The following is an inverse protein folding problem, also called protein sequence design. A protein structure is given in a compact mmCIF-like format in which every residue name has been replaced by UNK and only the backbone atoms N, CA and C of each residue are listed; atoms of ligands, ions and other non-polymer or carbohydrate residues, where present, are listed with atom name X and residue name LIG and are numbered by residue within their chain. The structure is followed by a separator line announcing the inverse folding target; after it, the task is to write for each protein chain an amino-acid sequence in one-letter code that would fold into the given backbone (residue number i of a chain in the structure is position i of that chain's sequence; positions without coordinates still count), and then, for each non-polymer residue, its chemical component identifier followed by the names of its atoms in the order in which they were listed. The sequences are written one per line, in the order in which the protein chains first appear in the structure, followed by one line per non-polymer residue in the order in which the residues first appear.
data_IF_930859580592
#
_entry.id   IF_930859580592
#
_cell.length_a   1.000
_cell.length_b   1.000
_cell.length_c   1.000
_cell.angle_alpha   90.00
_cell.angle_beta   90.00
_cell.angle_gamma   90.00
#
_symmetry.space_group_name_H-M   'P 1'
#
loop_
_entity.id
_entity.type
_entity.pdbx_description
1 polymer ?
#
# COMPACT_ATOMS: atom_id res chain seq x y z
N UNK A 1 -29.80 25.13 -19.16
CA UNK A 1 -30.07 25.11 -17.65
C UNK A 1 -28.59 24.46 -17.33
N UNK A 2 -27.33 24.84 -17.48
CA UNK A 2 -26.11 24.38 -16.40
C UNK A 2 -26.22 24.19 -15.34
N UNK A 3 -26.00 22.60 -15.12
CA UNK A 3 -25.52 21.95 -14.23
C UNK A 3 -23.88 21.32 -13.76
N UNK A 4 -23.37 22.42 -13.37
CA UNK A 4 -21.86 22.22 -12.86
C UNK A 4 -22.05 21.63 -11.67
N UNK A 5 -21.68 20.06 -11.66
CA UNK A 5 -20.89 19.27 -10.88
C UNK A 5 -19.65 18.97 -10.49
N UNK A 6 -19.92 20.58 -9.72
CA UNK A 6 -17.88 20.26 -8.94
C UNK A 6 -17.65 19.29 -8.54
N UNK A 7 -17.31 18.60 -8.99
CA UNK A 7 -16.06 17.35 -8.74
C UNK A 7 -15.17 17.53 -7.44
N UNK A 8 -15.20 18.10 -6.86
CA UNK A 8 -13.79 18.26 -5.53
C UNK A 8 -13.21 16.89 -5.03
N UNK A 9 -12.34 17.09 -6.22
CA UNK A 9 -11.09 16.09 -5.83
C UNK A 9 -10.80 15.95 -3.97
N UNK A 10 -10.56 14.54 -3.46
CA UNK A 10 -10.01 15.20 -2.32
C UNK A 10 -8.68 14.72 -2.36
N UNK A 11 -8.27 15.76 -2.34
CA UNK A 11 -6.82 16.32 -1.88
C UNK A 11 -6.51 15.05 -1.88
N UNK A 12 -4.79 14.06 -2.06
CA UNK A 12 -4.02 13.60 -1.60
C UNK A 12 -3.56 14.75 -0.46
N UNK A 13 -3.90 13.50 0.53
CA UNK A 13 -3.31 14.11 1.93
C UNK A 13 -1.88 13.42 1.63
N UNK A 14 -1.38 14.98 1.64
CA UNK A 14 0.14 15.09 1.78
C UNK A 14 0.53 14.97 3.52
N UNK A 15 0.72 13.56 3.05
CA UNK A 15 1.47 12.63 4.48
C UNK A 15 2.77 13.39 4.68
N UNK A 16 3.04 14.33 5.17
CA UNK A 16 4.01 15.61 5.98
C UNK A 16 5.06 14.43 6.30
N UNK A 17 5.77 14.26 6.20
CA UNK A 17 6.89 13.26 6.50
C UNK A 17 7.81 13.97 7.09
N UNK A 18 7.61 14.80 7.65
CA UNK A 18 8.37 16.10 8.13
C UNK A 18 8.64 16.66 9.59
N UNK A 19 8.06 15.43 10.55
CA UNK A 19 8.24 15.89 11.42
C UNK A 19 9.42 15.25 12.87
N UNK A 20 10.12 14.50 11.73
CA UNK A 20 11.74 14.01 12.17
C UNK A 20 12.91 15.38 12.20
N UNK A 21 13.04 15.60 13.80
CA UNK A 21 13.98 16.91 14.06
C UNK A 21 15.33 16.19 12.97
N UNK A 22 15.48 17.16 12.06
CA UNK A 22 16.56 16.55 11.30
C UNK A 22 18.11 16.64 11.88
N UNK A 23 17.75 16.86 13.10
CA UNK A 23 19.51 16.73 13.96
C UNK A 23 19.42 15.33 14.35
N UNK A 24 18.60 14.42 14.70
CA UNK A 24 18.45 13.09 14.80
C UNK A 24 19.46 12.81 13.74
N UNK A 25 18.65 12.73 12.60
CA UNK A 25 19.12 11.62 11.41
C UNK A 25 20.82 12.02 11.11
N UNK A 26 21.24 13.49 11.24
CA UNK A 26 22.23 13.72 11.08
C UNK A 26 23.20 13.61 12.18
N UNK A 27 23.13 13.14 13.82
CA UNK A 27 23.53 12.43 14.53
C UNK A 27 23.87 11.00 14.39
N UNK A 28 23.06 10.28 13.83
CA UNK A 28 22.89 9.02 13.37
C UNK A 28 23.66 8.91 11.87
N UNK A 29 24.32 9.64 11.28
CA UNK A 29 25.03 9.54 10.28
C UNK A 29 26.83 9.05 10.64
N UNK A 30 27.07 7.68 9.77
CA UNK A 30 28.64 7.90 9.89
C UNK A 30 29.19 8.35 9.64
N UNK A 31 30.29 9.34 10.16
CA UNK A 31 31.55 10.13 9.81
C UNK A 31 32.54 9.93 8.96
N UNK A 32 32.12 7.98 8.92
CA UNK A 32 33.32 7.53 8.13
C UNK A 32 32.93 6.04 7.45
N UNK A 33 33.32 5.68 6.62
CA UNK A 33 33.04 4.58 6.09
C UNK A 33 33.22 3.16 6.79
N UNK A 34 34.64 3.64 7.81
CA UNK A 34 34.72 2.33 8.72
C UNK A 34 34.04 2.47 9.83
N UNK A 35 33.23 3.75 10.24
CA UNK A 35 32.72 3.22 11.27
C UNK A 35 31.06 2.99 10.66
N UNK A 36 30.80 3.00 9.51
CA UNK A 36 29.76 2.24 9.13
C UNK A 36 29.75 0.98 8.83
N UNK A 37 31.18 0.22 8.53
CA UNK A 37 31.03 -1.08 8.18
C UNK A 37 31.56 -1.70 9.95
N UNK A 38 31.77 -1.15 10.80
CA UNK A 38 31.23 -1.32 12.52
C UNK A 38 30.40 -1.52 13.00
N UNK A 39 29.61 -0.55 12.68
CA UNK A 39 28.30 -0.48 13.06
C UNK A 39 27.42 -1.31 12.69
N UNK A 40 27.89 -1.67 10.72
CA UNK A 40 26.53 -3.01 10.34
C UNK A 40 27.60 -4.16 10.80
N UNK A 41 28.82 -4.57 10.76
CA UNK A 41 29.43 -5.53 11.70
C UNK A 41 28.86 -5.94 13.47
N UNK A 42 28.63 -4.66 13.74
CA UNK A 42 28.03 -5.03 15.43
C UNK A 42 26.71 -5.29 15.25
N UNK A 43 25.91 -4.76 14.58
CA UNK A 43 24.37 -4.87 14.17
C UNK A 43 24.30 -6.26 14.84
N UNK A 44 23.12 -6.60 15.30
CA UNK A 44 22.18 -7.60 15.79
C UNK A 44 22.24 -8.24 13.85
N UNK A 45 22.29 -9.08 14.03
CA UNK A 45 21.60 -9.98 12.97
C UNK A 45 20.25 -10.72 12.63
N UNK A 46 19.37 -10.08 13.37
CA UNK A 46 17.82 -10.52 13.23
C UNK A 46 17.16 -9.22 13.75
N UNK A 47 16.08 -8.74 13.12
CA UNK A 47 15.63 -7.27 13.67
C UNK A 47 14.67 -7.86 14.83
N UNK A 48 14.52 -6.67 15.87
CA UNK A 48 13.79 -6.87 16.88
C UNK A 48 12.29 -7.92 16.29
N UNK A 49 11.96 -8.80 17.37
CA UNK A 49 10.33 -9.65 17.15
C UNK A 49 9.29 -8.77 16.68
N UNK A 50 9.35 -8.02 17.15
CA UNK A 50 8.13 -6.55 16.67
C UNK A 50 8.30 -6.37 15.31
N UNK A 51 9.57 -6.08 14.96
CA UNK A 51 9.76 -5.80 13.29
C UNK A 51 9.73 -6.93 12.51
N UNK A 52 9.83 -8.14 12.91
CA UNK A 52 9.72 -9.56 11.80
C UNK A 52 8.56 -9.11 12.14
N UNK A 53 7.53 -9.50 13.01
CA UNK A 53 6.24 -9.25 13.15
C UNK A 53 5.42 -8.42 11.86
N UNK A 54 5.62 -7.14 11.85
CA UNK A 54 5.40 -6.24 11.14
C UNK A 54 5.93 -6.66 9.67
N UNK A 55 6.75 -6.75 9.37
CA UNK A 55 7.49 -7.41 8.04
C UNK A 55 7.04 -8.35 7.31
N UNK A 56 6.48 -9.80 8.64
CA UNK A 56 5.81 -10.84 7.40
C UNK A 56 3.86 -10.35 7.47
N UNK A 57 3.70 -9.56 8.49
CA UNK A 57 2.72 -9.01 8.66
C UNK A 57 1.94 -8.17 7.22
N UNK A 58 2.95 -7.37 6.65
CA UNK A 58 3.10 -6.80 5.41
C UNK A 58 3.75 -7.51 4.32
N UNK A 59 4.18 -8.54 4.27
CA UNK A 59 4.28 -9.57 3.44
C UNK A 59 2.62 -10.33 3.18
N UNK A 60 2.12 -10.66 4.46
CA UNK A 60 1.11 -11.59 3.89
C UNK A 60 -0.29 -10.66 3.18
N UNK A 61 0.01 -9.21 3.29
CA UNK A 61 -0.94 -8.46 2.99
C UNK A 61 -0.80 -8.08 1.66
N UNK A 62 0.36 -7.76 1.23
CA UNK A 62 1.02 -7.41 0.03
C UNK A 62 0.46 -8.54 -0.50
N UNK A 63 0.82 -9.63 -0.75
CA UNK A 63 -0.24 -10.67 -1.19
C UNK A 63 -1.36 -11.17 -1.66
N UNK A 64 -2.01 -10.93 -0.66
CA UNK A 64 -3.07 -10.97 -0.71
C UNK A 64 -4.07 -9.67 -1.44
N UNK A 65 -3.14 -8.65 -1.43
CA UNK A 65 -3.78 -7.24 -1.97
C UNK A 65 -3.70 -7.77 -3.42
N UNK A 66 -2.23 -8.26 -4.01
CA UNK A 66 -2.21 -8.97 -5.26
C UNK A 66 -3.29 -9.77 -5.60
N UNK A 67 -3.63 -10.86 -5.52
CA UNK A 67 -4.35 -11.87 -5.18
C UNK A 67 -5.85 -10.88 -5.19
N UNK A 68 -6.18 -10.49 -4.59
CA UNK A 68 -7.03 -9.45 -4.89
C UNK A 68 -7.68 -8.52 -5.86
N UNK A 69 -6.78 -7.90 -6.62
CA UNK A 69 -6.54 -6.93 -7.63
C UNK A 69 -6.77 -7.81 -8.95
N UNK A 70 -5.43 -9.12 -8.92
CA UNK A 70 -5.38 -10.05 -9.93
C UNK A 70 -7.19 -10.27 -10.04
N UNK A 71 -7.49 -10.74 -9.25
CA UNK A 71 -9.08 -11.03 -9.30
C UNK A 71 -10.36 -10.03 -9.90
N UNK A 72 -10.03 -9.14 -9.43
CA UNK A 72 -11.04 -7.49 -9.77
C UNK A 72 -10.74 -7.34 -10.99
N UNK A 73 -9.22 -7.34 -11.58
CA UNK A 73 -9.01 -7.03 -13.63
C UNK A 73 -9.55 -8.26 -13.80
N UNK A 74 -9.36 -9.41 -13.85
CA UNK A 74 -10.21 -10.63 -14.43
C UNK A 74 -11.85 -10.42 -14.47
N UNK A 75 -12.17 -10.09 -13.40
CA UNK A 75 -13.55 -9.71 -13.25
C UNK A 75 -14.25 -8.93 -14.34
N UNK A 76 -13.35 -7.75 -13.89
CA UNK A 76 -13.60 -6.29 -14.53
C UNK A 76 -13.66 -6.58 -16.57
N UNK A 77 -12.60 -7.58 -16.84
CA UNK A 77 -12.60 -8.16 -18.51
C UNK A 77 -13.46 -8.86 -18.50
N UNK A 78 -13.81 -10.14 -17.68
CA UNK A 78 -15.38 -11.05 -17.85
C UNK A 78 -16.49 -9.90 -18.33
N UNK A 79 -16.35 -8.58 -17.27
CA UNK A 79 -17.93 -8.30 -17.04
C UNK A 79 -17.80 -7.22 -18.60
N UNK A 80 -16.31 -5.95 -18.87
CA UNK A 80 -16.91 -5.93 -20.27
C UNK A 80 -16.67 -6.60 -21.27
N UNK A 81 -16.34 -7.82 -21.64
CA UNK A 81 -16.63 -8.71 -22.97
C UNK A 81 -17.91 -9.10 -23.00
N UNK A 82 -19.10 -9.16 -21.69
CA UNK A 82 -20.60 -9.45 -22.22
C UNK A 82 -20.98 -8.23 -23.27
N UNK A 83 -20.33 -7.13 -23.63
CA UNK A 83 -21.35 -6.36 -24.24
C UNK A 83 -19.98 -5.49 -25.01
N UNK A 84 -19.30 -6.53 -26.00
CA UNK A 84 -18.32 -6.03 -26.55
C UNK A 84 -18.78 -4.99 -27.72
N UNK A 85 -19.97 -4.56 -28.32
CA UNK A 85 -20.68 -3.10 -29.05
C UNK A 85 -20.39 -2.59 -28.36
N UNK A 86 -20.18 -1.83 -27.57
CA UNK A 86 -20.25 -0.71 -26.55
C UNK A 86 -19.21 -0.57 -25.52
N UNK A 87 -18.30 0.23 -26.39
CA UNK A 87 -16.85 0.73 -25.80
C UNK A 87 -16.90 1.35 -24.39
N UNK A 88 -18.16 2.17 -24.12
CA UNK A 88 -18.65 3.00 -23.20
C UNK A 88 -18.94 2.45 -22.00
N UNK A 89 -19.55 1.39 -22.10
CA UNK A 89 -19.54 -0.15 -21.03
C UNK A 89 -18.32 -0.61 -20.39
N UNK A 90 -17.80 -0.89 -21.54
CA UNK A 90 -16.50 -1.43 -21.38
C UNK A 90 -15.50 -0.48 -19.82
N UNK A 91 -15.71 1.45 -20.52
CA UNK A 91 -15.28 1.85 -19.82
C UNK A 91 -15.76 1.99 -18.61
N UNK A 92 -16.73 2.12 -18.47
CA UNK A 92 -17.81 2.06 -16.75
C UNK A 92 -17.04 1.14 -15.87
N UNK A 93 -17.16 -0.19 -16.28
CA UNK A 93 -16.86 -1.39 -15.89
C UNK A 93 -15.83 -1.37 -15.27
N UNK A 94 -14.50 -0.92 -16.12
CA UNK A 94 -13.03 -0.54 -15.81
C UNK A 94 -12.66 0.27 -14.50
N UNK A 95 -13.56 1.50 -14.85
CA UNK A 95 -13.93 2.43 -13.80
C UNK A 95 -14.63 2.41 -12.28
N UNK A 96 -16.03 1.40 -12.56
CA UNK A 96 -16.27 0.46 -11.43
C UNK A 96 -15.08 -0.37 -10.97
N UNK A 97 -15.02 -0.95 -11.44
CA UNK A 97 -13.69 -2.20 -10.64
C UNK A 97 -12.50 -1.26 -10.08
N UNK A 98 -11.88 -0.35 -10.66
CA UNK A 98 -10.65 0.34 -10.37
C UNK A 98 -10.95 1.45 -9.08
N UNK A 99 -12.51 2.07 -8.67
CA UNK A 99 -12.46 2.02 -7.43
C UNK A 99 -12.72 1.05 -6.20
N UNK A 100 -13.08 -0.19 -6.90
CA UNK A 100 -13.00 -1.17 -5.73
C UNK A 100 -11.36 -1.75 -5.28
N UNK A 101 -9.97 -1.36 -5.97
CA UNK A 101 -8.82 -1.57 -5.92
C UNK A 101 -8.24 -0.96 -4.39
N UNK A 102 -8.70 0.28 -4.10
CA UNK A 102 -8.27 0.44 -2.72
C UNK A 102 -8.70 0.00 -1.90
N UNK A 103 -10.05 -0.80 -2.10
CA UNK A 103 -10.77 -1.58 -0.61
C UNK A 103 -10.31 -3.27 -0.72
N UNK A 104 -9.00 -3.37 -1.57
CA UNK A 104 -8.09 -4.90 -1.05
C UNK A 104 -7.14 -4.56 -0.24
N UNK A 105 -6.43 -3.18 -0.50
CA UNK A 105 -6.09 -2.92 1.15
C UNK A 105 -6.41 -3.34 2.55
N UNK A 106 -7.51 -2.75 2.44
CA UNK A 106 -8.53 -2.52 3.71
C UNK A 106 -8.81 -3.33 4.37
N UNK A 107 -9.18 -4.60 3.08
CA UNK A 107 -9.43 -6.03 3.32
C UNK A 107 -8.68 -6.62 4.07
N UNK A 108 -7.32 -6.49 3.23
CA UNK A 108 -6.41 -7.73 3.14
C UNK A 108 -5.59 -7.20 4.64
N UNK A 109 -5.39 -6.23 5.14
CA UNK A 109 -4.87 -5.84 6.40
C UNK A 109 -5.68 -6.53 7.61
N UNK A 110 -7.86 -6.11 7.37
CA UNK A 110 -8.13 -6.71 8.50
C UNK A 110 -8.21 -7.86 8.64
N UNK A 111 -7.99 -8.84 7.26
CA UNK A 111 -7.95 -10.33 7.64
C UNK A 111 -6.45 -10.89 8.10
N UNK A 112 -5.50 -10.09 8.18
CA UNK A 112 -4.75 -10.50 8.70
C UNK A 112 -4.01 -9.82 10.36
N UNK A 113 -4.81 -8.60 10.66
CA UNK A 113 -4.90 -8.16 11.94
C UNK A 113 -4.97 -8.93 12.72
N UNK A 114 -6.38 -10.03 12.73
CA UNK A 114 -6.67 -11.01 13.61
C UNK A 114 -5.79 -11.95 13.89
N UNK A 115 -4.71 -12.55 13.35
CA UNK A 115 -3.51 -13.18 13.51
C UNK A 115 -2.79 -12.94 14.26
N UNK A 116 -2.52 -11.42 14.40
CA UNK A 116 -1.66 -10.48 15.02
C UNK A 116 -1.26 -11.43 16.66
N UNK A 117 -0.22 -11.77 17.26
CA UNK A 117 -0.48 -11.86 18.40
C UNK A 117 -0.43 -10.45 19.78
N UNK A 118 -1.51 -10.79 20.27
CA UNK A 118 -2.06 -10.18 20.99
C UNK A 118 -0.91 -10.40 22.16
N UNK A 119 -0.09 -9.09 22.61
CA UNK A 119 0.69 -9.62 24.05
C UNK A 119 -0.16 -8.95 25.01
#
# INVERSE_FOLDING_TARGET
MVNEVDRSSPAAAEISSSDCPPDILEVLRPKSLAELQQAVSDAPKAPPLMVQQIMHFSQLQSECQQRCLERLRQQAEREAALEPSHPVIAEFVGAKFAALEERCFVLCGRRYLSQLPTG
#
